data_IF_629755901706
#
_entry.id   IF_629755901706
#
_cell.length_a   1.000
_cell.length_b   1.000
_cell.length_c   1.000
_cell.angle_alpha   90.00
_cell.angle_beta   90.00
_cell.angle_gamma   90.00
#
_symmetry.space_group_name_H-M   'P 1'
#
loop_
_entity.id
_entity.type
_entity.pdbx_description
1 polymer ?
#
# COMPACT_ATOMS: atom_id res chain seq x y z
N UNK A 1 -35.12 -16.92 -41.87
CA UNK A 1 -35.39 -15.52 -40.70
C UNK A 1 -33.50 -15.63 -39.26
N UNK A 2 -33.10 -14.87 -40.08
CA UNK A 2 -31.76 -14.52 -39.18
C UNK A 2 -32.04 -14.09 -38.15
N UNK A 3 -30.86 -14.61 -36.96
CA UNK A 3 -30.77 -13.80 -36.31
C UNK A 3 -29.48 -13.94 -35.28
N UNK A 4 -28.32 -13.59 -35.87
CA UNK A 4 -26.83 -13.57 -35.71
C UNK A 4 -27.42 -12.28 -34.51
N UNK A 5 -27.12 -12.89 -33.25
CA UNK A 5 -26.32 -11.43 -32.43
C UNK A 5 -25.15 -12.08 -31.43
N UNK A 6 -23.74 -11.78 -32.00
CA UNK A 6 -22.80 -11.85 -31.45
C UNK A 6 -22.90 -10.78 -30.63
N UNK A 7 -23.16 -10.91 -29.17
CA UNK A 7 -23.01 -9.39 -28.46
C UNK A 7 -21.17 -9.20 -28.58
N UNK A 8 -21.04 -8.15 -29.07
CA UNK A 8 -19.55 -7.69 -28.72
C UNK A 8 -18.85 -7.35 -27.73
N UNK A 9 -17.78 -7.56 -27.51
CA UNK A 9 -16.51 -7.99 -26.84
C UNK A 9 -16.53 -6.15 -25.75
N UNK A 10 -16.79 -6.77 -24.77
CA UNK A 10 -16.73 -6.11 -23.63
C UNK A 10 -15.15 -5.12 -23.50
N UNK A 11 -15.15 -3.99 -24.04
CA UNK A 11 -13.70 -3.51 -24.03
C UNK A 11 -12.92 -3.29 -23.24
N UNK A 12 -11.56 -3.59 -22.83
CA UNK A 12 -10.97 -3.21 -22.17
C UNK A 12 -11.22 -1.76 -21.31
N UNK A 13 -11.61 -2.32 -20.18
CA UNK A 13 -11.56 -1.72 -19.21
C UNK A 13 -9.80 -1.88 -18.41
N UNK A 14 -8.79 -0.67 -18.37
CA UNK A 14 -7.72 -1.31 -18.11
C UNK A 14 -8.04 -0.77 -16.41
N UNK A 15 -8.27 -1.41 -15.29
CA UNK A 15 -7.96 -1.37 -14.48
C UNK A 15 -6.39 -1.51 -14.12
N UNK A 16 -5.81 -0.20 -13.97
CA UNK A 16 -4.17 -0.10 -13.24
C UNK A 16 -4.03 -1.46 -12.53
N UNK A 17 -3.34 -2.33 -12.57
CA UNK A 17 -3.15 -3.59 -11.85
C UNK A 17 -3.53 -3.13 -10.35
N UNK A 18 -4.42 -3.40 -9.46
CA UNK A 18 -4.75 -2.91 -8.14
C UNK A 18 -3.05 -3.08 -7.48
N UNK A 19 -2.62 -1.86 -7.68
CA UNK A 19 -1.01 -1.46 -6.74
C UNK A 19 -1.08 -2.35 -5.38
N UNK A 20 -0.67 -3.65 -5.64
CA UNK A 20 -0.66 -4.65 -4.19
C UNK A 20 0.47 -3.79 -3.52
N UNK A 21 -0.41 -3.16 -2.86
CA UNK A 21 -0.31 -2.66 -1.38
C UNK A 21 0.09 -3.53 -0.26
N UNK A 22 1.22 -4.39 -0.39
CA UNK A 22 2.05 -5.48 0.00
C UNK A 22 1.28 -4.72 1.73
N UNK A 23 0.64 -5.64 2.17
CA UNK A 23 0.19 -5.87 3.64
C UNK A 23 1.68 -6.32 4.20
N UNK A 24 2.25 -5.71 4.43
CA UNK A 24 3.39 -5.89 5.06
C UNK A 24 3.34 -5.13 6.44
N UNK A 25 3.09 -6.00 7.36
CA UNK A 25 2.75 -5.51 8.71
C UNK A 25 4.38 -5.15 9.61
N UNK A 26 4.91 -3.83 10.08
CA UNK A 26 6.12 -3.34 10.46
C UNK A 26 5.59 -3.70 12.16
N UNK A 27 7.09 -3.76 12.51
CA UNK A 27 6.94 -4.25 14.24
C UNK A 27 7.88 -3.45 14.63
N UNK A 28 7.84 -2.31 15.75
CA UNK A 28 8.61 -1.48 16.50
C UNK A 28 9.41 -2.20 17.31
N UNK A 29 11.00 -2.43 16.52
CA UNK A 29 11.74 -3.39 18.05
C UNK A 29 11.63 -2.61 19.82
N UNK A 30 11.13 -1.43 19.81
CA UNK A 30 11.60 -0.81 20.94
C UNK A 30 10.52 -1.13 22.38
N UNK A 31 9.26 -0.41 21.30
CA UNK A 31 7.84 -1.04 22.28
C UNK A 31 7.23 -1.88 21.77
N UNK A 32 7.31 -2.50 20.51
CA UNK A 32 6.86 -3.99 20.44
C UNK A 32 5.03 -3.57 19.44
N UNK A 33 5.10 -2.49 19.01
CA UNK A 33 4.18 -1.41 18.28
C UNK A 33 3.74 -2.48 16.65
N UNK A 34 3.01 -3.06 17.01
CA UNK A 34 2.61 -3.71 15.08
C UNK A 34 1.03 -2.56 14.41
N UNK A 35 2.29 -2.03 13.36
CA UNK A 35 1.05 -1.50 12.45
C UNK A 35 1.59 -1.90 11.01
N UNK A 36 -0.11 -2.30 10.24
CA UNK A 36 0.54 -2.41 8.50
C UNK A 36 1.25 -1.23 8.18
N UNK A 37 2.11 -1.16 7.38
CA UNK A 37 3.38 -0.33 6.70
C UNK A 37 2.52 1.18 6.27
N UNK A 38 1.23 1.00 6.06
CA UNK A 38 0.37 1.97 5.28
C UNK A 38 -0.33 2.46 6.74
N UNK A 39 -0.76 2.29 7.78
CA UNK A 39 -1.14 2.57 9.12
C UNK A 39 -1.00 3.38 9.59
N UNK A 40 -0.56 3.12 11.34
CA UNK A 40 -0.65 4.29 12.25
C UNK A 40 0.99 4.75 12.43
N UNK A 41 1.98 4.63 11.18
CA UNK A 41 3.43 4.95 11.30
C UNK A 41 3.38 6.31 11.09
N UNK A 42 3.94 7.46 11.68
CA UNK A 42 4.25 8.60 11.50
C UNK A 42 5.25 8.70 10.49
N UNK A 43 5.03 8.95 9.07
CA UNK A 43 5.98 9.27 8.05
C UNK A 43 6.27 10.74 7.92
N UNK A 44 7.56 10.36 7.89
CA UNK A 44 8.73 11.69 7.73
C UNK A 44 9.53 11.83 6.46
N UNK A 45 8.91 12.75 5.18
CA UNK A 45 9.51 12.55 3.91
C UNK A 45 10.80 13.30 4.56
N UNK A 46 11.71 13.34 4.20
CA UNK A 46 13.10 13.79 3.92
C UNK A 46 13.73 14.00 2.64
N UNK A 47 14.76 15.22 2.44
CA UNK A 47 14.89 15.29 0.97
C UNK A 47 15.08 14.27 -0.59
N UNK A 48 16.11 13.28 0.32
CA UNK A 48 16.06 12.00 -0.16
C UNK A 48 15.94 10.71 0.62
N UNK A 49 14.92 10.73 1.60
CA UNK A 49 14.73 9.37 2.52
C UNK A 49 13.11 9.28 2.91
N UNK A 50 12.45 8.52 3.14
CA UNK A 50 11.41 8.56 3.77
C UNK A 50 11.67 7.53 5.11
N UNK A 51 11.36 8.31 5.84
CA UNK A 51 11.37 7.76 7.43
C UNK A 51 9.98 7.32 7.62
N UNK A 52 9.91 6.37 8.66
CA UNK A 52 8.65 5.83 9.34
C UNK A 52 9.38 5.82 10.56
N UNK A 53 7.98 6.57 11.74
CA UNK A 53 8.04 6.14 13.15
C UNK A 53 6.91 5.88 13.36
N UNK A 54 7.93 5.09 14.86
CA UNK A 54 6.26 4.62 15.71
C UNK A 54 5.57 5.93 16.35
N UNK A 55 4.37 5.62 16.69
CA UNK A 55 3.69 7.12 17.20
C UNK A 55 4.05 7.06 18.54
N UNK A 56 4.18 5.79 19.25
CA UNK A 56 4.02 5.25 20.58
C UNK A 56 5.27 5.85 21.13
N UNK A 57 6.47 5.31 20.62
CA UNK A 57 8.05 5.97 21.13
C UNK A 57 8.55 6.89 20.10
N UNK A 58 8.53 7.14 19.10
CA UNK A 58 9.05 7.31 18.02
C UNK A 58 10.49 7.00 17.25
N UNK A 59 10.29 5.49 17.43
CA UNK A 59 11.08 4.88 16.99
C UNK A 59 11.43 4.83 15.43
N UNK A 60 12.82 4.84 15.12
CA UNK A 60 12.37 4.79 13.32
C UNK A 60 12.72 2.94 13.47
N UNK A 61 11.02 3.08 12.78
CA UNK A 61 11.00 0.99 12.20
C UNK A 61 11.43 0.87 11.13
N UNK A 62 11.60 1.93 9.70
CA UNK A 62 12.14 1.75 8.42
C UNK A 62 12.34 3.16 8.12
N UNK A 63 13.51 3.38 7.28
CA UNK A 63 14.19 3.98 6.58
C UNK A 63 14.14 3.54 5.23
N UNK A 64 13.94 4.51 4.10
CA UNK A 64 13.74 4.08 2.60
C UNK A 64 14.62 5.22 1.63
#
# INVERSE_FOLDING_TARGET
MTSTEIYTTSAVDSDPPPQTRSKTSLFCPDCGHESAVTGDWTAEATENSLLLRCPDCDTVVQQR
#
